data_IF_678585547093
#
_entry.id   IF_678585547093
#
_cell.length_a   1.000
_cell.length_b   1.000
_cell.length_c   1.000
_cell.angle_alpha   90.00
_cell.angle_beta   90.00
_cell.angle_gamma   90.00
#
_symmetry.space_group_name_H-M   'P 1'
#
loop_
_entity.id
_entity.type
_entity.pdbx_description
1 polymer ?
#
# COMPACT_ATOMS: atom_id res chain seq x y z
N UNK A 1 -4.95 9.65 -9.87
CA UNK A 1 -4.74 10.75 -9.04
C UNK A 1 -4.36 9.93 -7.39
N UNK A 2 -4.55 9.09 -6.82
CA UNK A 2 -4.38 8.38 -6.11
C UNK A 2 -2.42 7.83 -5.60
N UNK A 3 -1.74 7.76 -6.47
CA UNK A 3 -0.55 7.14 -7.06
C UNK A 3 0.48 8.85 -6.53
N UNK A 4 -0.25 9.88 -7.28
CA UNK A 4 0.21 10.77 -7.68
C UNK A 4 0.41 11.47 -5.91
N UNK A 5 -0.91 11.54 -4.97
CA UNK A 5 -0.92 11.86 -4.26
C UNK A 5 -0.02 11.35 -3.09
N UNK A 6 -0.28 9.95 -3.06
CA UNK A 6 0.71 9.41 -2.10
C UNK A 6 2.74 9.48 -2.42
N UNK A 7 2.68 10.05 -3.77
CA UNK A 7 3.75 10.70 -4.13
C UNK A 7 4.28 11.99 -3.61
N UNK A 8 3.54 12.42 -3.25
CA UNK A 8 3.84 13.79 -2.43
C UNK A 8 4.19 13.60 -0.98
N UNK A 9 3.54 12.73 -0.10
CA UNK A 9 3.26 12.62 0.88
C UNK A 9 4.13 11.43 1.65
N UNK A 10 4.42 10.94 0.64
CA UNK A 10 5.36 9.22 0.86
C UNK A 10 6.37 9.56 2.08
N UNK A 11 7.22 11.02 1.87
CA UNK A 11 8.13 11.24 2.47
C UNK A 11 8.22 11.30 4.07
N UNK A 12 6.79 11.38 4.51
CA UNK A 12 6.56 10.90 5.75
C UNK A 12 6.78 9.34 6.59
N UNK A 13 6.80 8.52 6.04
CA UNK A 13 7.33 7.64 6.02
C UNK A 13 8.65 7.47 6.66
N UNK A 14 8.76 6.63 7.17
CA UNK A 14 10.84 6.24 7.33
C UNK A 14 11.13 6.23 6.61
N UNK A 15 12.95 6.81 6.32
CA UNK A 15 13.38 6.53 5.15
C UNK A 15 14.05 4.68 5.01
N UNK A 16 13.65 4.45 6.03
CA UNK A 16 13.56 3.06 6.00
C UNK A 16 12.81 2.19 5.26
N UNK A 17 11.60 2.43 5.22
CA UNK A 17 10.35 1.91 4.64
C UNK A 17 10.91 1.54 3.27
N UNK A 18 10.78 0.30 2.87
CA UNK A 18 10.97 0.19 1.28
C UNK A 18 9.49 0.35 0.31
N UNK A 19 9.60 0.86 -0.44
CA UNK A 19 8.39 1.44 -1.10
C UNK A 19 8.00 0.19 -2.33
N UNK A 20 7.08 -0.30 -2.59
CA UNK A 20 7.41 -0.93 -3.70
C UNK A 20 5.63 -0.90 -4.52
N UNK A 21 5.85 -0.82 -6.13
CA UNK A 21 4.91 -0.40 -6.85
C UNK A 21 4.25 -1.48 -7.80
N UNK A 22 3.17 -2.01 -8.34
CA UNK A 22 2.66 -2.98 -8.61
C UNK A 22 1.62 -2.62 -9.55
N UNK A 23 1.87 -2.35 -11.06
CA UNK A 23 1.18 -2.44 -12.19
C UNK A 23 -0.11 -3.50 -12.31
N UNK A 24 -0.89 -3.22 -11.61
CA UNK A 24 -2.06 -4.52 -11.71
C UNK A 24 -2.63 -4.53 -13.33
N UNK A 25 -2.48 -3.81 -13.68
CA UNK A 25 -2.95 -4.16 -15.48
C UNK A 25 -1.86 -5.00 -16.04
N UNK A 26 -0.91 -5.30 -15.50
CA UNK A 26 0.21 -6.04 -16.41
C UNK A 26 0.66 -7.17 -15.43
N UNK A 27 0.13 -7.20 -14.23
CA UNK A 27 0.46 -8.80 -13.30
C UNK A 27 -0.71 -8.70 -12.48
N UNK A 28 -1.98 -9.44 -13.20
CA UNK A 28 -3.55 -8.96 -12.54
C UNK A 28 -3.38 -10.43 -11.42
N UNK A 29 -2.65 -11.77 -11.78
CA UNK A 29 -2.26 -12.64 -10.77
C UNK A 29 -1.71 -12.55 -9.49
N UNK A 30 -0.90 -11.37 -9.88
CA UNK A 30 0.52 -11.55 -8.84
C UNK A 30 -0.37 -10.41 -7.51
N UNK A 31 -1.40 -9.51 -8.26
CA UNK A 31 -2.09 -8.35 -7.17
C UNK A 31 -3.25 -9.21 -6.73
N UNK A 32 -4.15 -10.65 -6.94
CA UNK A 32 -4.65 -11.24 -6.68
C UNK A 32 -3.73 -12.48 -5.45
N UNK A 33 -2.43 -12.78 -6.21
CA UNK A 33 -2.24 -13.43 -4.94
C UNK A 33 -1.27 -12.20 -3.38
N UNK A 34 -0.95 -11.19 -3.95
CA UNK A 34 -0.95 -10.52 -2.39
C UNK A 34 -2.40 -10.19 -1.84
N UNK A 35 -3.25 -9.91 -2.51
CA UNK A 35 -4.34 -10.35 -1.74
C UNK A 35 -4.79 -11.05 -1.21
N UNK A 36 -4.91 -12.34 -1.18
CA UNK A 36 -5.14 -13.80 -0.27
C UNK A 36 -4.19 -13.66 0.85
N UNK A 37 -2.46 -13.00 0.22
CA UNK A 37 -1.35 -13.50 0.72
C UNK A 37 -2.04 -13.25 2.08
N UNK A 38 -2.21 -11.71 2.06
CA UNK A 38 -2.27 -10.58 3.17
C UNK A 38 -4.32 -10.71 3.92
N UNK A 39 -4.47 -11.59 3.17
CA UNK A 39 -5.70 -11.86 4.02
C UNK A 39 -6.68 -10.63 3.92
N UNK A 40 -6.35 -9.71 2.59
CA UNK A 40 -7.21 -8.14 2.07
C UNK A 40 -8.24 -8.37 1.46
N UNK A 41 -9.38 -7.57 1.03
CA UNK A 41 -10.10 -7.62 0.02
C UNK A 41 -9.22 -6.56 -0.90
N UNK A 42 -9.39 -7.03 -2.36
CA UNK A 42 -8.85 -6.75 -3.72
C UNK A 42 -9.63 -5.12 -3.90
N UNK A 43 -8.90 -4.35 -3.64
CA UNK A 43 -8.98 -2.89 -4.30
C UNK A 43 -8.36 -2.84 -5.50
N UNK A 44 -8.49 -1.76 -5.94
CA UNK A 44 -7.51 -0.34 -6.95
C UNK A 44 -7.64 1.05 -7.26
N UNK A 45 -7.39 1.98 -6.59
CA UNK A 45 -6.09 1.70 -6.11
C UNK A 45 -6.11 1.53 -4.71
N UNK A 46 -4.91 0.60 -4.56
CA UNK A 46 -4.93 0.20 -2.77
C UNK A 46 -3.42 0.60 -2.35
N UNK A 47 -3.32 0.53 -1.18
CA UNK A 47 -2.45 0.52 -0.66
C UNK A 47 -2.04 -0.81 0.57
N UNK A 48 -1.08 -0.98 0.91
CA UNK A 48 -1.06 -2.04 2.07
C UNK A 48 0.24 -1.46 2.79
N UNK A 49 0.51 -1.27 4.20
CA UNK A 49 1.51 -1.36 4.82
C UNK A 49 1.49 -2.64 5.29
N UNK A 50 3.07 -3.57 4.88
CA UNK A 50 3.26 -4.83 5.51
C UNK A 50 4.38 -4.70 6.55
N UNK A 51 4.18 -5.47 7.79
CA UNK A 51 5.15 -5.93 8.56
C UNK A 51 5.11 -7.30 9.42
N UNK A 52 6.30 -7.49 9.66
CA UNK A 52 6.60 -8.84 10.28
C UNK A 52 5.66 -9.83 9.53
N UNK A 53 5.53 -9.53 7.97
CA UNK A 53 4.98 -10.45 7.37
C UNK A 53 3.30 -10.55 7.14
N UNK A 54 3.18 -9.28 8.01
CA UNK A 54 1.54 -9.35 7.82
C UNK A 54 1.10 -7.93 7.12
N UNK A 55 -0.16 -7.73 6.99
CA UNK A 55 -0.69 -6.81 6.45
C UNK A 55 -1.44 -6.02 8.00
N UNK A 56 -0.51 -4.84 8.29
CA UNK A 56 -1.01 -4.13 9.42
C UNK A 56 -1.94 -2.68 9.34
N UNK A 57 -2.01 -2.58 8.28
CA UNK A 57 -2.85 -0.86 7.66
C UNK A 57 -3.05 -1.39 5.98
N UNK A 58 -4.40 -0.68 5.44
CA UNK A 58 -4.49 -0.95 4.10
C UNK A 58 -5.30 0.45 4.19
N UNK A 59 -5.28 1.03 3.03
CA UNK A 59 -6.43 2.01 2.46
C UNK A 59 -6.66 1.96 1.19
N UNK A 60 -7.58 2.13 0.51
CA UNK A 60 -7.95 2.24 -0.92
C UNK A 60 -8.56 3.77 -1.49
N UNK A 61 -8.37 3.57 -2.53
CA UNK A 61 -8.62 5.00 -3.69
C UNK A 61 -8.77 6.46 -2.90
N UNK A 62 -9.80 7.00 -2.32
CA UNK A 62 -9.62 8.63 -1.40
C UNK A 62 -8.73 8.24 -0.10
N UNK A 63 -8.74 7.20 0.23
CA UNK A 63 -8.20 7.05 1.83
C UNK A 63 -6.62 6.85 1.80
N UNK A 64 -6.32 6.52 0.68
CA UNK A 64 -4.54 6.63 0.56
C UNK A 64 -3.57 7.93 1.09
N UNK A 65 -3.27 7.31 1.89
CA UNK A 65 -2.03 8.91 2.43
C UNK A 65 -1.13 8.11 3.21
N UNK A 66 0.13 9.03 2.57
CA UNK A 66 1.35 8.50 2.92
C UNK A 66 1.20 8.49 4.86
N UNK A 67 0.91 9.95 5.22
CA UNK A 67 0.88 10.09 6.50
C UNK A 67 0.29 9.45 7.17
N UNK A 68 -0.96 8.96 7.07
CA UNK A 68 -1.73 7.89 7.78
C UNK A 68 -1.11 6.93 7.82
N UNK A 69 -0.53 6.11 7.09
CA UNK A 69 0.27 5.04 6.79
C UNK A 69 1.51 5.05 7.88
N UNK A 70 1.89 6.37 7.65
CA UNK A 70 3.24 5.87 8.59
C UNK A 70 3.12 6.50 10.15
N UNK A 71 1.79 6.95 10.56
CA UNK A 71 0.90 7.08 12.06
C UNK A 71 0.99 5.36 12.72
N UNK A 72 0.98 4.53 11.88
CA UNK A 72 1.04 3.04 11.91
C UNK A 72 2.05 2.03 12.12
N UNK A 73 3.11 3.08 11.42
CA UNK A 73 5.15 2.75 11.92
C UNK A 73 4.98 2.58 12.41
N UNK A 74 5.16 1.73 14.05
CA UNK A 74 5.73 1.61 15.21
C UNK A 74 7.53 2.07 15.27
#
# INVERSE_FOLDING_TARGET
MAKKRFELDKDALPQETPLYFLDLIKHRDLSAAIAKTFDVYHESPQLLLIKDGKCVYHASHGEISGEIAAAHID
#
